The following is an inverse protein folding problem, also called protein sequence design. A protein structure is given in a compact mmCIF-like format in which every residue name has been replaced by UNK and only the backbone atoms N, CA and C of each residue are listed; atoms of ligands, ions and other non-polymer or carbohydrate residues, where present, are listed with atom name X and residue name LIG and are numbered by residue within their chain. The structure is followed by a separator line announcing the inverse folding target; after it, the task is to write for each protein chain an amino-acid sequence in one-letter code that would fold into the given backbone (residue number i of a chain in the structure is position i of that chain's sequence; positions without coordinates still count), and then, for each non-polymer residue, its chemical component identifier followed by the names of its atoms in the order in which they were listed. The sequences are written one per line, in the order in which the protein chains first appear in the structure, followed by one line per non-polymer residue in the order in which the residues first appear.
data_IF_486307114795
#
_entry.id   IF_486307114795
#
_cell.length_a   1.000
_cell.length_b   1.000
_cell.length_c   1.000
_cell.angle_alpha   90.00
_cell.angle_beta   90.00
_cell.angle_gamma   90.00
#
_symmetry.space_group_name_H-M   'P 1'
#
loop_
_entity.id
_entity.type
_entity.pdbx_description
1 polymer ?
#
# COMPACT_ATOMS: atom_id res chain seq x y z
N UNK A 1 -13.15 -34.26 -101.49
CA UNK A 1 -12.44 -34.37 -99.70
C UNK A 1 -11.35 -34.78 -99.46
N UNK A 2 -10.59 -35.30 -100.47
CA UNK A 2 -9.44 -33.68 -100.09
C UNK A 2 -8.59 -34.14 -99.16
N UNK A 3 -7.69 -33.86 -99.43
CA UNK A 3 -5.99 -33.26 -99.28
C UNK A 3 -5.78 -33.21 -97.86
N UNK A 4 -4.78 -32.88 -97.26
CA UNK A 4 -3.31 -33.64 -97.65
C UNK A 4 -2.31 -33.58 -96.49
N UNK A 5 -1.07 -34.41 -96.45
CA UNK A 5 -0.14 -34.10 -96.79
C UNK A 5 0.56 -33.35 -95.93
N UNK A 6 2.20 -33.59 -95.19
CA UNK A 6 3.42 -33.55 -95.40
C UNK A 6 4.21 -34.58 -94.07
N UNK A 7 4.89 -35.84 -94.24
CA UNK A 7 6.28 -35.68 -94.42
C UNK A 7 6.98 -34.64 -93.28
N UNK A 8 8.16 -35.03 -92.25
CA UNK A 8 9.50 -36.02 -93.02
C UNK A 8 10.19 -36.57 -91.88
N UNK A 9 10.89 -37.80 -92.31
CA UNK A 9 12.40 -38.34 -92.12
C UNK A 9 13.37 -37.41 -91.54
N UNK A 10 14.27 -37.19 -91.01
CA UNK A 10 15.15 -38.76 -91.16
C UNK A 10 16.89 -37.40 -90.46
N UNK A 11 17.92 -38.39 -90.32
CA UNK A 11 18.94 -38.22 -89.37
C UNK A 11 20.34 -37.18 -90.04
N UNK A 12 20.82 -36.80 -89.82
CA UNK A 12 22.25 -35.91 -90.10
C UNK A 12 22.89 -35.48 -89.45
N UNK A 13 24.64 -36.09 -89.99
CA UNK A 13 25.50 -36.20 -88.80
C UNK A 13 26.57 -34.94 -88.70
N UNK A 14 27.25 -34.93 -87.49
CA UNK A 14 28.54 -34.06 -87.64
C UNK A 14 29.42 -33.37 -87.88
N UNK A 15 29.90 -32.46 -87.12
CA UNK A 15 31.64 -32.17 -86.98
C UNK A 15 31.73 -31.27 -85.95
N UNK A 16 32.84 -31.29 -85.17
CA UNK A 16 33.80 -30.26 -84.20
C UNK A 16 33.69 -29.21 -84.76
N UNK A 17 33.99 -28.38 -83.54
CA UNK A 17 34.88 -26.72 -83.71
C UNK A 17 34.35 -26.20 -81.96
N UNK A 18 35.77 -26.52 -81.40
CA UNK A 18 35.63 -25.58 -80.38
C UNK A 18 36.24 -23.95 -80.99
N UNK A 19 35.80 -23.55 -79.45
CA UNK A 19 36.26 -21.89 -79.35
C UNK A 19 36.06 -21.53 -77.89
N UNK A 20 37.20 -20.81 -76.96
CA UNK A 20 37.02 -20.38 -75.71
C UNK A 20 35.88 -19.07 -75.88
N UNK A 21 35.02 -19.00 -74.64
CA UNK A 21 34.79 -17.65 -73.82
C UNK A 21 34.74 -17.67 -72.62
N UNK A 22 35.65 -16.88 -72.51
CA UNK A 22 35.68 -16.29 -70.69
C UNK A 22 34.12 -15.43 -70.73
N UNK A 23 33.46 -15.93 -69.63
CA UNK A 23 32.55 -14.88 -69.04
C UNK A 23 32.25 -15.28 -67.58
N UNK A 24 32.24 -14.07 -67.13
CA UNK A 24 32.52 -13.77 -65.41
C UNK A 24 31.01 -14.51 -65.18
N UNK A 25 31.16 -13.98 -63.53
CA UNK A 25 29.77 -14.20 -62.53
C UNK A 25 29.42 -15.43 -62.16
N UNK A 26 29.56 -16.14 -61.28
CA UNK A 26 28.77 -15.16 -59.53
C UNK A 26 29.89 -15.34 -58.63
N UNK A 27 30.41 -14.70 -57.90
CA UNK A 27 30.84 -14.46 -56.62
C UNK A 27 29.72 -14.07 -55.79
N UNK A 28 28.64 -14.87 -55.14
CA UNK A 28 28.15 -14.78 -54.57
C UNK A 28 27.97 -15.13 -53.47
N UNK A 29 27.77 -15.06 -51.85
CA UNK A 29 27.71 -15.87 -50.82
C UNK A 29 27.73 -15.11 -49.53
N UNK A 30 29.36 -14.73 -49.49
CA UNK A 30 30.19 -14.49 -47.79
C UNK A 30 29.29 -13.38 -47.28
N UNK A 31 29.10 -12.42 -47.70
CA UNK A 31 28.66 -10.58 -46.71
C UNK A 31 27.14 -11.61 -45.80
N UNK A 32 26.44 -12.08 -46.27
CA UNK A 32 25.33 -12.34 -45.29
C UNK A 32 25.43 -13.32 -43.33
N UNK A 33 26.64 -14.06 -43.45
CA UNK A 33 26.78 -14.71 -42.66
C UNK A 33 27.92 -14.10 -41.32
N UNK A 34 28.62 -13.03 -41.93
CA UNK A 34 29.23 -12.50 -40.84
C UNK A 34 28.49 -11.14 -40.23
N UNK A 35 27.43 -10.63 -40.99
CA UNK A 35 26.77 -9.61 -40.33
C UNK A 35 25.52 -10.44 -39.58
N UNK A 36 24.55 -11.75 -39.53
CA UNK A 36 24.40 -12.35 -39.13
C UNK A 36 24.96 -12.73 -37.41
N UNK A 37 25.88 -13.08 -37.40
CA UNK A 37 27.30 -13.44 -36.04
C UNK A 37 27.32 -12.04 -35.21
N UNK A 38 27.33 -11.12 -36.07
CA UNK A 38 27.41 -10.04 -35.32
C UNK A 38 26.38 -9.69 -34.89
N UNK A 39 25.48 -9.47 -35.67
CA UNK A 39 24.28 -9.15 -34.79
C UNK A 39 23.57 -10.26 -33.53
N UNK A 40 24.08 -11.21 -33.68
CA UNK A 40 24.46 -12.61 -32.88
C UNK A 40 24.50 -12.15 -31.24
N UNK A 41 26.07 -11.74 -32.03
CA UNK A 41 26.96 -11.38 -30.89
C UNK A 41 26.48 -9.91 -29.83
N UNK A 42 26.08 -8.58 -30.90
CA UNK A 42 25.47 -7.51 -30.39
C UNK A 42 23.95 -7.94 -29.75
N UNK A 43 23.39 -8.40 -29.81
CA UNK A 43 22.00 -9.29 -29.04
C UNK A 43 22.71 -10.09 -27.75
N UNK A 44 23.28 -10.46 -27.57
CA UNK A 44 24.10 -11.67 -26.59
C UNK A 44 24.94 -10.29 -25.75
N UNK A 45 25.57 -9.42 -26.12
CA UNK A 45 25.73 -8.09 -25.40
C UNK A 45 24.64 -6.86 -24.60
N UNK A 46 23.69 -6.91 -25.36
CA UNK A 46 22.62 -6.05 -25.10
C UNK A 46 22.19 -7.13 -23.49
N UNK A 47 21.54 -8.20 -24.09
CA UNK A 47 21.10 -8.97 -23.12
C UNK A 47 22.02 -9.23 -21.92
N UNK A 48 23.23 -9.33 -21.71
CA UNK A 48 24.26 -9.61 -20.53
C UNK A 48 23.91 -7.76 -20.02
N UNK A 49 24.31 -6.58 -21.02
CA UNK A 49 23.88 -5.50 -19.99
C UNK A 49 22.75 -5.14 -19.52
N UNK A 50 21.68 -5.89 -20.12
CA UNK A 50 20.20 -5.42 -19.89
C UNK A 50 20.43 -6.56 -17.94
N UNK A 51 20.42 -7.77 -18.24
CA UNK A 51 20.56 -8.49 -17.03
C UNK A 51 21.98 -7.83 -15.53
N UNK A 52 22.47 -7.46 -16.31
CA UNK A 52 23.79 -6.42 -15.32
C UNK A 52 22.98 -5.37 -14.60
N UNK A 53 21.88 -4.62 -16.04
CA UNK A 53 22.13 -3.52 -14.61
C UNK A 53 20.30 -3.51 -14.24
N UNK A 54 19.61 -4.76 -14.25
CA UNK A 54 18.68 -5.18 -13.56
C UNK A 54 18.74 -5.75 -12.28
N UNK A 55 20.33 -6.20 -12.88
CA UNK A 55 20.67 -6.86 -10.88
C UNK A 55 21.74 -5.81 -9.81
N UNK A 56 21.80 -4.93 -10.81
CA UNK A 56 22.34 -4.03 -10.03
C UNK A 56 21.15 -3.22 -9.50
N UNK A 57 19.99 -3.10 -10.31
CA UNK A 57 18.83 -2.16 -9.92
C UNK A 57 17.93 -3.18 -8.27
N UNK A 58 17.96 -4.50 -8.84
CA UNK A 58 17.43 -5.04 -7.78
C UNK A 58 18.40 -4.54 -6.45
N UNK A 59 20.12 -5.23 -6.27
CA UNK A 59 20.74 -4.26 -4.87
C UNK A 59 20.10 -2.58 -4.98
N UNK A 60 20.07 -2.29 -5.51
CA UNK A 60 20.06 -0.60 -4.70
C UNK A 60 19.16 -0.93 -4.34
N UNK A 61 17.76 -1.37 -4.75
CA UNK A 61 16.59 -1.54 -3.99
C UNK A 61 16.74 -2.60 -2.75
N UNK A 62 17.39 -3.31 -2.86
CA UNK A 62 16.99 -4.25 -1.47
C UNK A 62 17.95 -3.20 -0.78
N UNK A 63 19.31 -2.84 -0.73
CA UNK A 63 19.27 -1.50 -0.06
C UNK A 63 18.89 -0.29 0.66
N UNK A 64 18.12 0.27 0.16
CA UNK A 64 17.25 1.22 0.29
C UNK A 64 16.31 0.46 1.03
N UNK A 65 15.43 -0.24 0.79
CA UNK A 65 14.61 -1.03 1.65
C UNK A 65 15.01 -1.36 3.26
N UNK A 66 16.16 -1.91 3.18
CA UNK A 66 17.24 -2.26 4.80
C UNK A 66 17.30 -1.08 4.79
N UNK A 67 17.56 0.25 4.59
CA UNK A 67 18.11 1.24 4.70
C UNK A 67 16.79 2.22 5.69
N UNK A 68 15.72 2.02 4.75
CA UNK A 68 14.27 2.41 4.93
C UNK A 68 13.99 1.75 6.34
N UNK A 69 13.63 0.08 6.26
CA UNK A 69 13.17 -0.01 7.86
C UNK A 69 14.00 -0.28 8.73
N UNK A 70 15.96 -0.15 8.50
CA UNK A 70 15.95 0.42 9.90
C UNK A 70 15.63 1.93 10.50
N UNK A 71 15.64 2.71 9.40
CA UNK A 71 15.27 3.96 10.16
C UNK A 71 13.90 3.92 10.42
N UNK A 72 12.74 2.87 10.33
CA UNK A 72 11.72 3.02 10.80
C UNK A 72 11.53 1.90 12.18
N UNK A 73 12.48 1.14 12.40
CA UNK A 73 12.99 0.73 13.66
C UNK A 73 13.26 2.01 14.94
N UNK A 74 14.24 2.24 14.16
CA UNK A 74 15.00 3.42 15.37
C UNK A 74 14.21 4.40 15.85
N UNK A 75 13.11 4.99 14.97
CA UNK A 75 12.09 5.94 15.26
C UNK A 75 11.12 5.36 15.97
N UNK A 76 10.77 4.09 15.95
CA UNK A 76 9.75 3.24 16.67
C UNK A 76 10.88 3.05 18.19
N UNK A 77 11.64 2.84 18.11
CA UNK A 77 12.14 2.66 19.44
C UNK A 77 12.33 4.20 19.85
N UNK A 78 12.65 4.81 19.65
CA UNK A 78 12.72 6.31 20.22
C UNK A 78 11.42 6.76 20.61
N UNK A 79 10.13 6.70 19.64
CA UNK A 79 8.61 6.50 20.08
C UNK A 79 8.35 5.98 21.60
N UNK A 80 8.47 4.31 21.45
CA UNK A 80 8.27 3.83 22.93
C UNK A 80 8.80 4.21 23.94
N UNK A 81 10.61 5.23 23.89
CA UNK A 81 10.87 5.37 24.77
C UNK A 81 10.41 6.83 25.60
N UNK A 82 9.58 7.62 24.71
CA UNK A 82 8.83 8.53 25.26
C UNK A 82 7.60 8.30 26.01
N UNK A 83 7.63 8.64 27.34
CA UNK A 83 6.33 8.19 28.22
C UNK A 83 4.95 9.25 27.39
N UNK A 84 3.91 8.22 27.21
CA UNK A 84 2.94 8.66 26.23
C UNK A 84 2.38 9.20 27.29
N UNK A 85 1.48 9.90 27.08
CA UNK A 85 0.13 10.93 27.99
C UNK A 85 -0.87 9.52 27.80
N UNK A 86 -0.90 8.87 28.73
CA UNK A 86 -2.22 7.62 29.66
C UNK A 86 -3.11 8.34 29.19
N UNK A 87 -3.56 9.31 29.34
CA UNK A 87 -4.77 9.94 29.37
C UNK A 87 -4.71 10.82 27.76
N UNK A 88 -5.44 10.72 26.73
CA UNK A 88 -5.11 11.84 25.83
C UNK A 88 -6.52 12.33 25.84
N UNK A 89 -7.66 12.15 26.49
CA UNK A 89 -9.10 12.40 26.45
C UNK A 89 -8.96 13.74 27.32
N UNK A 90 -8.89 14.47 25.71
CA UNK A 90 -9.35 16.38 25.74
C UNK A 90 -10.65 16.40 26.46
N UNK A 91 -11.57 15.64 26.95
CA UNK A 91 -13.12 15.50 27.41
C UNK A 91 -12.27 14.98 29.04
N UNK A 92 -12.41 16.85 29.89
CA UNK A 92 -12.43 17.00 31.42
C UNK A 92 -13.64 16.21 31.20
N UNK A 93 -13.89 15.49 32.87
CA UNK A 93 -15.09 15.10 33.37
C UNK A 93 -16.20 15.68 33.36
N UNK A 94 -15.99 17.29 33.47
CA UNK A 94 -17.08 18.60 33.54
C UNK A 94 -17.77 18.43 31.79
N UNK A 95 -17.07 18.45 31.02
CA UNK A 95 -17.13 18.39 29.71
C UNK A 95 -18.38 17.46 29.16
N UNK A 96 -17.31 16.26 30.07
CA UNK A 96 -18.97 14.58 29.78
C UNK A 96 -20.02 15.11 30.43
N UNK A 97 -19.97 15.66 31.68
CA UNK A 97 -21.74 16.15 32.34
C UNK A 97 -22.25 17.08 31.70
N UNK A 98 -21.69 18.26 31.53
CA UNK A 98 -22.31 19.71 30.37
C UNK A 98 -22.69 18.53 29.28
N UNK A 99 -22.05 17.55 28.37
CA UNK A 99 -22.29 17.06 26.92
C UNK A 99 -23.93 16.46 27.38
N UNK A 100 -23.88 15.71 28.62
CA UNK A 100 -25.13 14.95 29.24
C UNK A 100 -26.31 15.88 29.31
N UNK A 101 -26.08 16.96 30.26
CA UNK A 101 -26.96 17.93 30.21
C UNK A 101 -27.48 18.51 29.15
N UNK A 102 -26.83 18.79 27.85
CA UNK A 102 -26.98 19.56 27.42
C UNK A 102 -27.87 18.75 25.55
N UNK A 103 -27.20 17.45 26.29
CA UNK A 103 -27.53 16.49 24.94
C UNK A 103 -29.05 15.93 24.76
N UNK A 104 -29.35 14.77 24.78
CA UNK A 104 -30.66 14.23 24.03
C UNK A 104 -31.44 13.91 25.81
N UNK A 105 -32.10 13.90 26.58
CA UNK A 105 -33.07 13.46 27.61
C UNK A 105 -32.61 11.70 28.35
N UNK A 106 -32.56 11.54 27.10
CA UNK A 106 -32.52 9.61 27.15
C UNK A 106 -30.98 9.61 27.72
N UNK A 107 -30.08 10.53 27.30
CA UNK A 107 -28.90 10.08 27.63
C UNK A 107 -28.55 9.89 28.55
N UNK A 108 -28.70 11.35 29.56
CA UNK A 108 -28.56 11.30 31.01
C UNK A 108 -29.14 9.97 32.05
N UNK A 109 -30.59 9.69 31.50
CA UNK A 109 -30.83 8.42 31.44
C UNK A 109 -30.19 7.16 31.53
N UNK A 110 -29.36 6.94 30.31
CA UNK A 110 -29.25 5.70 29.94
C UNK A 110 -27.41 5.50 30.57
N UNK A 111 -27.09 6.66 31.04
CA UNK A 111 -25.57 6.67 31.37
C UNK A 111 -25.73 6.74 32.70
N UNK A 112 -26.71 7.61 33.70
CA UNK A 112 -26.57 7.78 35.01
C UNK A 112 -27.75 7.46 36.13
N UNK A 113 -28.95 6.81 34.71
CA UNK A 113 -30.17 5.52 35.49
C UNK A 113 -30.86 6.53 36.45
N UNK A 114 -30.43 8.03 35.47
CA UNK A 114 -31.57 9.43 36.54
C UNK A 114 -31.99 10.22 35.00
N UNK A 115 -33.32 10.57 35.42
CA UNK A 115 -33.40 12.07 34.29
C UNK A 115 -32.72 12.79 34.77
N UNK A 116 -32.63 14.13 33.13
CA UNK A 116 -32.50 15.44 33.79
C UNK A 116 -32.65 16.33 34.76
N UNK A 117 -34.05 16.66 35.05
CA UNK A 117 -34.55 17.35 36.38
C UNK A 117 -34.28 16.11 37.87
N UNK A 118 -33.94 15.19 37.46
CA UNK A 118 -33.56 14.50 39.00
C UNK A 118 -31.84 14.84 39.33
N UNK A 119 -31.20 14.42 38.68
CA UNK A 119 -30.20 15.27 38.32
C UNK A 119 -30.15 16.30 39.21
N UNK A 120 -30.46 17.22 38.56
CA UNK A 120 -30.53 18.72 38.75
C UNK A 120 -31.19 19.56 40.43
N UNK A 121 -32.22 18.52 40.72
CA UNK A 121 -32.59 18.65 42.06
C UNK A 121 -31.86 17.80 42.83
N UNK A 122 -31.09 16.92 42.42
CA UNK A 122 -29.84 15.99 43.41
C UNK A 122 -28.64 17.17 43.93
N UNK A 123 -28.48 17.96 42.49
CA UNK A 123 -26.83 19.27 42.77
C UNK A 123 -27.73 20.07 43.60
N UNK A 124 -29.10 20.41 43.60
CA UNK A 124 -29.67 21.59 44.36
C UNK A 124 -29.97 21.26 45.80
N UNK A 125 -30.33 19.79 45.82
CA UNK A 125 -29.72 19.27 47.41
C UNK A 125 -28.79 19.25 48.23
N UNK A 126 -27.61 18.74 47.75
CA UNK A 126 -26.33 18.71 48.25
C UNK A 126 -25.63 19.82 48.31
N UNK A 127 -26.35 21.04 47.78
CA UNK A 127 -25.97 22.95 47.52
C UNK A 127 -26.63 22.89 48.93
N UNK A 128 -27.68 22.56 48.43
CA UNK A 128 -28.34 22.89 50.28
C UNK A 128 -28.13 22.46 51.54
N UNK A 129 -27.43 21.20 51.40
CA UNK A 129 -26.29 20.00 52.42
C UNK A 129 -25.13 20.81 52.30
N UNK A 130 -24.45 21.94 52.11
CA UNK A 130 -23.43 22.21 52.08
C UNK A 130 -22.14 21.35 51.13
N UNK A 131 -22.53 20.62 50.51
CA UNK A 131 -21.76 20.34 49.67
C UNK A 131 -21.02 21.21 48.62
N UNK A 132 -19.46 21.17 48.57
CA UNK A 132 -19.15 21.38 47.55
C UNK A 132 -17.80 21.10 46.26
N UNK A 133 -17.77 22.32 45.07
CA UNK A 133 -16.24 21.16 44.88
C UNK A 133 -15.42 21.37 45.42
N UNK A 134 -14.40 20.31 44.92
CA UNK A 134 -13.19 19.69 45.46
C UNK A 134 -12.21 20.75 44.33
N UNK A 135 -10.89 20.41 44.80
CA UNK A 135 -10.00 21.28 44.43
C UNK A 135 -9.74 20.79 42.71
N UNK A 136 -10.12 20.00 42.23
CA UNK A 136 -10.49 19.22 40.63
C UNK A 136 -11.62 19.18 40.10
N UNK A 137 -12.35 18.76 40.81
CA UNK A 137 -13.72 18.12 40.79
C UNK A 137 -15.26 18.93 41.04
N UNK A 138 -15.92 19.27 39.68
CA UNK A 138 -17.20 19.91 40.33
C UNK A 138 -17.98 18.89 40.98
N UNK A 139 -19.14 19.62 41.86
CA UNK A 139 -20.06 18.42 42.57
C UNK A 139 -20.63 17.73 41.88
N UNK A 140 -21.26 18.48 40.25
CA UNK A 140 -21.61 17.91 39.20
C UNK A 140 -20.74 16.18 38.84
N UNK A 141 -19.73 16.82 38.34
CA UNK A 141 -18.48 15.61 38.39
C UNK A 141 -19.17 14.46 39.71
N UNK A 142 -18.59 14.78 40.25
CA UNK A 142 -19.09 14.19 41.74
C UNK A 142 -19.61 13.48 41.99
N UNK A 143 -21.33 13.75 41.67
CA UNK A 143 -22.10 13.74 41.35
C UNK A 143 -22.33 12.38 40.24
N UNK A 144 -22.44 12.86 39.34
CA UNK A 144 -22.21 11.96 37.79
C UNK A 144 -21.54 10.57 38.07
N UNK A 145 -20.31 11.01 38.54
CA UNK A 145 -19.14 9.96 39.08
C UNK A 145 -20.16 8.46 39.71
N UNK A 146 -20.38 9.26 41.36
CA UNK A 146 -20.95 8.31 42.11
C UNK A 146 -22.73 7.77 41.40
N UNK A 147 -23.16 7.93 40.24
CA UNK A 147 -24.23 7.61 39.68
C UNK A 147 -23.53 6.80 38.63
N UNK A 148 -23.08 7.25 37.84
CA UNK A 148 -22.35 5.93 36.72
C UNK A 148 -21.81 4.72 37.59
N UNK A 149 -20.92 5.16 38.18
CA UNK A 149 -20.06 3.89 39.48
C UNK A 149 -21.62 2.84 39.95
N UNK A 150 -22.95 3.57 40.74
CA UNK A 150 -23.68 2.90 40.84
C UNK A 150 -25.11 1.94 40.14
N UNK A 151 -24.62 2.80 38.54
CA UNK A 151 -25.24 1.84 37.57
C UNK A 151 -24.09 0.67 36.60
N UNK A 152 -23.05 0.84 37.03
CA UNK A 152 -22.28 0.24 36.51
C UNK A 152 -21.81 -1.10 37.81
N UNK A 153 -22.21 -0.69 38.90
CA UNK A 153 -22.37 -1.99 39.56
C UNK A 153 -20.83 -2.08 40.06
N UNK A 154 -19.63 -1.13 40.04
CA UNK A 154 -18.36 -0.89 40.23
C UNK A 154 -18.70 -1.13 41.35
N UNK A 155 -17.55 -1.93 42.29
CA UNK A 155 -17.23 -1.35 43.67
C UNK A 155 -16.32 -0.55 44.33
N UNK A 156 -16.57 0.41 45.23
CA UNK A 156 -15.50 1.58 45.36
C UNK A 156 -14.08 1.45 46.19
N UNK A 157 -13.71 -0.21 46.28
CA UNK A 157 -12.40 -0.49 45.91
C UNK A 157 -11.45 -0.41 44.08
N UNK A 158 -12.36 -0.25 43.49
CA UNK A 158 -12.11 0.17 42.39
C UNK A 158 -11.84 1.42 41.75
N UNK A 159 -12.08 1.92 42.36
CA UNK A 159 -12.15 3.65 42.50
C UNK A 159 -11.02 4.08 42.89
N UNK A 160 -10.27 3.66 44.11
CA UNK A 160 -9.49 4.55 44.48
C UNK A 160 -8.37 4.14 44.82
N UNK A 161 -7.94 3.06 43.49
CA UNK A 161 -6.17 2.68 43.11
C UNK A 161 -6.10 3.39 42.26
#
# INVERSE_FOLDING_TARGET
MDEDQVDDRGPGRQRDLGISSDDDSMGEGEEGVEESEEVSIARRRHAVIFLCAQQLSLALISLQTVAQSAALVATNQLDNSLPQPYHTSILTGHGWVLKLLQGHPDRIHAELGVRRHVFLKLIDLLRHHDYINSRHVSLEEQLAIFLYTSVIGLSVRHLGE
#
